data_IF_547502223511
#
_entry.id   IF_547502223511
#
_cell.length_a   1.000
_cell.length_b   1.000
_cell.length_c   1.000
_cell.angle_alpha   90.00
_cell.angle_beta   90.00
_cell.angle_gamma   90.00
#
_symmetry.space_group_name_H-M   'P 1'
#
loop_
_entity.id
_entity.type
_entity.pdbx_description
1 polymer ?
#
# COMPACT_ATOMS: atom_id res chain seq x y z
N UNK A 1 -0.71 -4.10 9.06
CA UNK A 1 -0.10 -4.98 7.66
C UNK A 1 0.29 -6.41 8.24
N UNK A 2 -0.21 -6.61 9.72
CA UNK A 2 0.51 -8.37 10.18
C UNK A 2 -1.04 -8.99 10.74
N UNK A 3 -2.00 -8.36 10.46
CA UNK A 3 -3.43 -9.07 11.06
C UNK A 3 -3.59 -10.32 11.21
N UNK A 4 -3.53 -11.21 9.82
CA UNK A 4 -3.19 -12.40 9.54
C UNK A 4 -2.20 -13.10 10.49
N UNK A 5 -1.11 -12.47 11.34
CA UNK A 5 -0.42 -13.30 11.99
C UNK A 5 -1.09 -12.83 14.02
N UNK A 6 -1.99 -12.12 13.86
CA UNK A 6 -2.68 -12.00 14.98
C UNK A 6 -2.36 -10.73 15.59
N UNK A 7 -1.91 -9.50 14.88
CA UNK A 7 -1.12 -8.50 15.23
C UNK A 7 -2.40 -7.49 14.98
N UNK A 8 -2.50 -7.08 16.98
CA UNK A 8 -4.09 -5.78 16.56
C UNK A 8 -3.23 -4.65 16.43
N UNK A 9 -3.65 -3.36 16.00
CA UNK A 9 -3.66 -2.19 16.32
C UNK A 9 -4.07 -1.27 17.63
N UNK A 10 -4.96 -2.33 18.23
CA UNK A 10 -5.61 -1.94 19.17
C UNK A 10 -4.71 -1.44 20.70
N UNK A 11 -3.80 -2.33 20.38
CA UNK A 11 -2.71 -1.91 21.30
C UNK A 11 -2.31 -0.87 21.04
N UNK A 12 -1.43 -0.35 20.15
CA UNK A 12 -1.59 0.80 20.41
C UNK A 12 -2.51 2.18 20.17
N UNK A 13 -3.50 1.94 19.71
CA UNK A 13 -4.71 3.11 20.04
C UNK A 13 -5.11 3.06 21.08
N UNK A 14 -5.34 1.58 22.43
CA UNK A 14 -5.56 1.91 23.34
C UNK A 14 -4.22 1.12 24.10
N UNK A 15 -3.11 2.37 24.48
CA UNK A 15 -1.63 2.20 24.94
C UNK A 15 -1.53 1.77 26.01
N UNK A 16 -1.96 3.10 26.76
CA UNK A 16 -2.79 3.46 27.87
C UNK A 16 -3.58 2.58 28.72
N UNK A 17 -4.02 1.96 28.38
CA UNK A 17 -5.07 1.04 28.63
C UNK A 17 -3.90 -0.83 29.30
N UNK A 18 -3.77 -0.95 27.73
CA UNK A 18 -3.25 -2.23 27.82
C UNK A 18 -1.88 -2.40 28.48
N UNK A 19 -1.34 -1.10 28.47
CA UNK A 19 0.20 -0.79 29.09
C UNK A 19 0.06 0.22 30.30
N UNK A 20 -0.26 -0.36 31.57
CA UNK A 20 -0.33 0.67 32.69
C UNK A 20 1.14 1.53 33.05
N UNK A 21 1.50 2.66 33.29
CA UNK A 21 2.17 2.95 33.59
C UNK A 21 2.10 4.43 34.62
N UNK A 22 2.51 4.52 35.49
CA UNK A 22 2.70 6.09 36.20
C UNK A 22 2.07 7.17 35.82
N UNK A 23 2.96 7.36 34.30
CA UNK A 23 2.69 8.53 33.09
C UNK A 23 3.53 7.89 31.73
N UNK A 24 2.74 8.69 30.87
CA UNK A 24 3.03 7.90 29.10
C UNK A 24 3.52 9.56 28.67
N UNK A 25 4.88 9.43 27.89
CA UNK A 25 5.12 10.72 27.00
C UNK A 25 5.09 10.02 25.43
N UNK A 26 3.73 10.58 25.12
CA UNK A 26 3.49 10.18 23.66
C UNK A 26 4.29 11.50 22.35
N UNK A 27 5.61 11.25 21.82
CA UNK A 27 5.67 11.55 21.10
C UNK A 27 5.68 11.47 19.32
N UNK A 28 4.72 12.50 18.83
CA UNK A 28 4.40 12.04 17.16
C UNK A 28 5.77 12.72 16.03
N UNK A 29 6.31 11.64 15.40
CA UNK A 29 6.96 12.93 14.30
C UNK A 29 5.90 12.78 12.61
N UNK A 30 5.36 14.03 13.21
CA UNK A 30 5.01 14.51 11.44
C UNK A 30 5.96 14.34 10.49
N UNK A 31 6.50 14.77 10.40
CA UNK A 31 7.26 15.28 9.34
C UNK A 31 8.17 14.09 8.37
N UNK A 32 8.06 14.50 6.85
CA UNK A 32 7.86 13.43 6.03
C UNK A 32 9.16 14.15 5.14
N UNK A 33 10.50 13.60 5.30
CA UNK A 33 11.24 13.95 4.55
C UNK A 33 11.84 13.29 3.41
N UNK A 34 11.06 11.77 2.82
CA UNK A 34 11.09 11.10 1.91
C UNK A 34 9.94 11.46 0.46
N UNK A 35 8.67 11.28 0.51
CA UNK A 35 7.82 11.37 -0.65
C UNK A 35 7.21 13.45 -0.11
N UNK A 36 6.54 13.43 -1.62
CA UNK A 36 6.22 14.83 -1.74
C UNK A 36 4.71 14.85 -1.27
N UNK A 37 3.90 16.20 -1.11
CA UNK A 37 2.58 16.14 -0.84
C UNK A 37 1.59 15.37 -1.01
N UNK A 38 1.29 15.35 -2.34
CA UNK A 38 0.53 14.64 -3.08
C UNK A 38 0.37 12.88 -2.86
N UNK A 39 1.93 12.07 -2.25
CA UNK A 39 1.90 11.12 -1.73
C UNK A 39 1.58 10.80 -0.89
N UNK A 40 1.58 11.29 -0.21
CA UNK A 40 1.46 11.37 1.25
C UNK A 40 -0.55 11.58 1.64
N UNK A 41 -0.59 12.74 0.67
CA UNK A 41 -2.41 12.87 0.87
C UNK A 41 -2.96 11.61 0.18
N UNK A 42 -2.71 11.28 -0.90
CA UNK A 42 -3.05 9.82 -1.57
C UNK A 42 -2.85 9.04 -0.25
N UNK A 43 -2.32 8.59 -0.36
CA UNK A 43 -2.15 7.18 0.94
C UNK A 43 -2.95 7.64 2.29
N UNK A 44 -2.74 8.58 2.63
CA UNK A 44 -3.77 9.13 4.13
C UNK A 44 -5.11 8.90 3.62
N UNK A 45 -5.46 9.51 2.42
CA UNK A 45 -7.11 9.32 2.08
C UNK A 45 -7.48 8.01 2.01
N UNK A 46 -6.96 7.26 1.55
CA UNK A 46 -6.95 5.52 1.73
C UNK A 46 -7.52 4.91 2.72
N UNK A 47 -5.79 4.95 3.47
CA UNK A 47 -6.41 4.58 5.23
C UNK A 47 -6.92 5.10 5.88
N UNK A 48 -7.96 6.38 5.73
CA UNK A 48 -8.02 6.94 6.29
C UNK A 48 -10.00 6.24 6.81
N UNK A 49 -10.20 5.40 6.08
CA UNK A 49 -11.49 4.38 6.91
C UNK A 49 -11.09 3.77 7.66
N UNK A 50 -9.68 3.67 8.10
CA UNK A 50 -9.05 2.22 9.03
C UNK A 50 -9.26 3.26 10.47
N UNK A 51 -9.32 2.26 11.59
CA UNK A 51 -9.00 2.62 12.51
C UNK A 51 -7.64 2.96 12.78
N UNK A 52 -7.25 4.43 13.03
CA UNK A 52 -5.66 4.86 13.37
C UNK A 52 -5.54 6.10 14.87
N UNK A 53 -4.67 5.97 14.98
CA UNK A 53 -4.36 6.99 16.18
C UNK A 53 -4.45 8.68 15.90
N UNK A 54 -5.26 9.24 16.50
CA UNK A 54 -5.78 10.41 16.64
C UNK A 54 -4.83 11.32 15.99
N UNK A 55 -5.05 12.42 15.14
CA UNK A 55 -3.73 13.75 14.97
C UNK A 55 -2.30 13.07 14.47
N UNK A 56 -2.66 11.71 14.11
CA UNK A 56 -1.06 11.70 12.80
C UNK A 56 -1.62 12.36 11.20
N UNK A 57 -1.12 13.43 10.98
CA UNK A 57 -0.92 14.05 9.33
C UNK A 57 0.38 14.32 9.21
N UNK A 58 0.89 13.40 8.20
CA UNK A 58 2.08 13.62 7.89
C UNK A 58 2.64 14.99 6.73
N UNK A 59 3.43 15.36 7.07
CA UNK A 59 3.55 16.79 6.36
C UNK A 59 5.12 16.84 5.32
N UNK A 60 5.13 16.68 4.12
CA UNK A 60 6.25 17.07 3.30
C UNK A 60 6.85 18.42 3.75
N UNK A 61 8.17 17.72 4.23
CA UNK A 61 9.56 18.24 5.01
C UNK A 61 11.02 18.37 4.20
N UNK A 62 10.59 17.62 3.66
CA UNK A 62 12.36 17.49 2.75
C UNK A 62 12.62 18.68 1.41
N UNK A 63 13.06 18.56 0.85
CA UNK A 63 13.45 19.48 -0.30
C UNK A 63 12.32 19.08 -1.38
N UNK A 64 11.99 20.45 -1.54
CA UNK A 64 10.89 21.14 -2.78
C UNK A 64 10.65 19.53 -4.17
N UNK A 65 9.81 18.97 -3.93
CA UNK A 65 9.84 18.16 -5.36
C UNK A 65 8.33 18.41 -6.09
N UNK A 66 8.03 18.49 -7.32
CA UNK A 66 6.89 18.12 -8.12
C UNK A 66 6.01 17.94 -7.40
N UNK A 67 4.68 18.38 -7.08
CA UNK A 67 3.73 17.63 -6.50
C UNK A 67 2.87 16.54 -8.02
N UNK A 68 2.82 15.30 -8.23
CA UNK A 68 2.63 14.77 -9.18
C UNK A 68 1.33 13.88 -8.21
N UNK A 69 0.33 13.66 -8.90
CA UNK A 69 -0.54 12.94 -8.75
C UNK A 69 -0.63 11.23 -8.68
N UNK A 70 -0.67 10.51 -7.64
CA UNK A 70 -1.09 9.23 -7.60
C UNK A 70 -2.00 8.61 -8.92
N UNK A 71 -1.33 8.26 -10.20
CA UNK A 71 -2.31 7.61 -11.60
C UNK A 71 -2.58 6.39 -11.12
N UNK A 72 -3.63 6.08 -11.15
CA UNK A 72 -4.35 5.24 -11.11
C UNK A 72 -5.21 4.41 -12.66
N UNK A 73 -4.53 3.46 -13.26
CA UNK A 73 -5.01 2.99 -14.21
C UNK A 73 -5.43 1.48 -14.13
N UNK A 74 -6.09 0.95 -15.16
CA UNK A 74 -6.55 -0.37 -15.66
C UNK A 74 -5.29 -0.90 -16.12
N UNK A 75 -5.21 -2.74 -15.78
CA UNK A 75 -4.24 -2.85 -15.90
C UNK A 75 -4.16 -3.50 -17.48
N UNK A 76 -3.09 -3.01 -18.23
CA UNK A 76 -2.46 -2.56 -19.06
C UNK A 76 -1.05 -3.53 -18.91
N UNK A 77 -0.25 -4.26 -19.40
CA UNK A 77 0.86 -5.30 -19.12
C UNK A 77 1.97 -4.31 -19.86
N UNK A 78 1.67 -3.98 -20.87
CA UNK A 78 2.41 -3.64 -22.15
C UNK A 78 2.57 -2.07 -21.70
N UNK A 79 1.61 -1.77 -21.69
CA UNK A 79 1.89 0.23 -21.22
C UNK A 79 2.74 0.80 -20.00
N UNK A 80 2.17 -0.48 -18.93
CA UNK A 80 3.11 -0.47 -17.75
C UNK A 80 4.40 -0.93 -17.84
N UNK A 81 5.14 -1.92 -19.16
CA UNK A 81 6.42 -2.06 -19.28
C UNK A 81 7.34 -1.50 -20.01
N UNK A 82 6.22 -0.27 -20.66
CA UNK A 82 7.16 0.57 -21.28
C UNK A 82 7.30 1.88 -20.25
N UNK A 83 6.45 2.05 -19.68
CA UNK A 83 6.39 2.86 -18.27
C UNK A 83 7.51 2.76 -17.39
N UNK A 84 7.88 2.03 -17.21
CA UNK A 84 8.79 1.14 -15.94
C UNK A 84 10.34 1.00 -16.71
N UNK A 85 9.83 0.81 -17.96
CA UNK A 85 11.41 0.83 -19.00
C UNK A 85 11.92 2.61 -18.78
N UNK A 86 11.10 3.45 -19.16
CA UNK A 86 11.28 4.97 -19.31
C UNK A 86 11.77 5.52 -18.34
N UNK A 87 11.23 4.75 -17.08
CA UNK A 87 11.88 5.10 -15.45
C UNK A 87 13.09 4.44 -15.48
N UNK A 88 13.44 3.75 -15.65
CA UNK A 88 14.85 2.48 -15.66
C UNK A 88 15.71 3.61 -16.68
N UNK A 89 15.32 3.97 -17.58
CA UNK A 89 16.33 5.08 -18.47
C UNK A 89 16.73 6.30 -18.13
N UNK A 90 15.73 7.06 -17.74
CA UNK A 90 16.22 8.48 -16.87
C UNK A 90 16.43 7.96 -15.61
N UNK A 91 17.25 6.49 -15.03
CA UNK A 91 18.15 7.06 -14.30
C UNK A 91 17.19 6.56 -13.04
N UNK A 92 16.03 6.41 -12.91
CA UNK A 92 15.08 6.21 -11.45
C UNK A 92 15.36 4.77 -10.90
N UNK A 93 15.03 4.97 -9.59
CA UNK A 93 14.79 3.82 -8.62
C UNK A 93 13.46 3.28 -9.33
N UNK A 94 13.16 2.08 -9.24
CA UNK A 94 11.86 1.53 -9.63
C UNK A 94 11.76 0.26 -8.95
N UNK A 95 10.17 0.15 -7.73
CA UNK A 95 9.56 -0.55 -7.39
C UNK A 95 8.36 -0.93 -7.74
N UNK A 96 8.34 -2.69 -8.17
CA UNK A 96 7.31 -3.51 -8.50
C UNK A 96 6.67 -4.23 -7.29
N UNK A 97 5.25 -3.84 -6.87
CA UNK A 97 4.89 -4.19 -5.86
C UNK A 97 3.52 -5.07 -6.46
N UNK A 98 3.42 -6.52 -6.13
CA UNK A 98 2.65 -7.01 -6.57
C UNK A 98 1.84 -7.98 -5.05
N UNK A 99 0.46 -8.64 -5.79
CA UNK A 99 -0.11 -9.61 -4.81
C UNK A 99 0.73 -10.58 -4.53
N UNK A 100 0.65 -11.45 -5.53
CA UNK A 100 0.90 -13.01 -5.54
C UNK A 100 2.09 -13.13 -6.25
N UNK A 101 3.15 -13.88 -6.33
CA UNK A 101 4.34 -14.29 -7.05
C UNK A 101 3.49 -14.58 -8.74
N UNK A 102 2.14 -15.09 -8.89
CA UNK A 102 1.90 -14.97 -10.50
C UNK A 102 1.86 -14.21 -10.94
N UNK A 103 1.51 -12.66 -10.00
CA UNK A 103 1.66 -11.30 -11.00
C UNK A 103 3.13 -11.14 -11.37
N UNK A 104 4.19 -11.59 -10.70
CA UNK A 104 5.27 -11.61 -11.12
C UNK A 104 5.87 -11.83 -12.78
N UNK A 105 5.10 -13.18 -12.23
CA UNK A 105 5.51 -14.39 -14.26
C UNK A 105 4.77 -13.79 -14.76
N UNK A 106 3.33 -13.16 -14.98
CA UNK A 106 2.62 -12.06 -15.67
C UNK A 106 3.44 -10.93 -16.29
N UNK A 107 3.90 -10.70 -15.72
CA UNK A 107 4.57 -8.99 -16.17
C UNK A 107 5.58 -9.21 -16.83
N UNK A 108 6.50 -9.93 -16.65
CA UNK A 108 8.08 -10.53 -16.46
C UNK A 108 8.16 -10.27 -18.23
N UNK A 109 7.65 -10.92 -18.87
CA UNK A 109 7.28 -11.02 -20.28
C UNK A 109 7.59 -9.13 -21.04
N UNK A 110 6.93 -8.45 -20.40
CA UNK A 110 7.11 -7.10 -20.65
C UNK A 110 8.17 -6.11 -19.88
N UNK A 111 9.14 -6.59 -19.30
CA UNK A 111 9.92 -6.12 -18.24
C UNK A 111 10.95 -6.47 -18.79
N UNK A 112 11.26 -7.54 -19.86
CA UNK A 112 12.50 -8.48 -19.55
C UNK A 112 13.60 -7.55 -20.04
N UNK A 113 13.23 -6.97 -21.14
CA UNK A 113 14.58 -5.72 -20.77
C UNK A 113 15.58 -5.16 -19.83
N UNK A 114 14.49 -4.31 -18.62
CA UNK A 114 14.78 -3.95 -17.86
C UNK A 114 15.71 -4.76 -17.28
N UNK A 115 14.84 -6.02 -16.52
CA UNK A 115 15.25 -7.03 -15.77
C UNK A 115 16.33 -7.83 -16.73
N UNK A 116 17.36 -7.93 -17.19
CA UNK A 116 18.47 -8.32 -18.20
C UNK A 116 19.26 -7.21 -17.92
N UNK A 117 18.92 -5.83 -18.11
CA UNK A 117 20.02 -4.73 -17.75
C UNK A 117 20.35 -5.00 -16.42
N UNK A 118 19.49 -5.01 -15.63
CA UNK A 118 19.46 -4.19 -13.97
C UNK A 118 20.08 -5.84 -13.09
N UNK A 119 20.01 -6.75 -13.91
CA UNK A 119 20.91 -8.04 -13.12
C UNK A 119 22.05 -8.03 -13.67
N UNK A 120 22.29 -7.45 -14.99
CA UNK A 120 23.86 -8.08 -15.32
C UNK A 120 24.83 -6.69 -14.38
N UNK A 121 23.74 -5.80 -13.87
CA UNK A 121 24.91 -4.80 -12.65
C UNK A 121 25.13 -5.77 -11.48
N UNK A 122 26.50 -5.02 -11.17
CA UNK A 122 26.61 -5.35 -9.38
C UNK A 122 25.61 -5.12 -8.54
N UNK A 123 25.58 -6.30 -7.53
CA UNK A 123 24.20 -6.06 -6.72
C UNK A 123 23.51 -4.26 -5.87
N UNK A 124 24.97 -3.87 -5.72
CA UNK A 124 24.57 -2.36 -5.40
C UNK A 124 24.40 -1.15 -6.09
N UNK A 125 24.20 -1.55 -7.79
CA UNK A 125 23.87 -0.68 -8.23
C UNK A 125 22.92 -1.42 -9.26
N UNK A 126 22.40 -1.71 -8.75
CA UNK A 126 20.82 -1.97 -9.37
C UNK A 126 19.74 -1.51 -8.94
N UNK A 127 18.51 -1.26 -9.69
CA UNK A 127 17.58 -0.04 -9.47
C UNK A 127 16.53 -0.57 -9.70
N UNK A 128 15.93 -1.94 -10.15
CA UNK A 128 14.94 -2.55 -10.08
C UNK A 128 14.71 -3.40 -8.92
N UNK A 129 13.62 -3.30 -8.19
CA UNK A 129 12.98 -3.93 -7.05
C UNK A 129 11.88 -4.21 -7.43
N UNK A 130 11.66 -6.07 -7.32
CA UNK A 130 10.52 -6.35 -7.57
C UNK A 130 9.49 -7.34 -5.73
N UNK A 131 8.93 -7.40 -5.75
CA UNK A 131 8.13 -7.96 -4.28
C UNK A 131 6.90 -7.86 -4.16
N UNK A 132 6.43 -8.91 -3.27
CA UNK A 132 5.41 -8.40 -3.24
C UNK A 132 4.79 -7.44 -2.11
N UNK A 133 3.68 -6.85 -1.96
CA UNK A 133 3.48 -5.78 -0.88
C UNK A 133 3.62 -5.80 0.51
N UNK A 134 3.55 -7.09 1.08
CA UNK A 134 3.31 -7.26 2.64
C UNK A 134 5.19 -7.21 2.82
N UNK A 135 5.96 -7.70 1.91
CA UNK A 135 7.55 -7.42 1.87
C UNK A 135 8.37 -6.20 1.65
N UNK A 136 7.52 -4.92 0.80
CA UNK A 136 7.58 -3.59 0.86
C UNK A 136 8.25 -2.99 2.24
N UNK A 137 8.15 -3.12 3.20
CA UNK A 137 8.22 -2.79 4.32
C UNK A 137 9.57 -2.12 4.32
N UNK A 138 10.06 -0.92 5.03
CA UNK A 138 11.29 -0.21 4.96
C UNK A 138 11.84 0.01 3.42
N UNK A 139 11.10 -0.29 2.17
CA UNK A 139 11.47 -0.05 0.91
C UNK A 139 11.28 0.99 0.59
N UNK A 140 12.05 1.95 -0.34
CA UNK A 140 11.56 3.22 -1.27
C UNK A 140 12.01 3.33 -2.74
N UNK A 141 11.40 3.94 -3.61
CA UNK A 141 12.30 4.11 -4.65
C UNK A 141 11.23 5.22 -5.77
N UNK A 142 12.08 5.43 -6.35
CA UNK A 142 11.33 7.14 -7.08
C UNK A 142 10.33 7.09 -7.57
N UNK A 143 10.14 6.03 -8.75
CA UNK A 143 8.74 5.25 -9.05
C UNK A 143 8.48 3.92 -8.21
N UNK A 144 6.89 3.91 -7.89
CA UNK A 144 6.31 2.99 -7.48
C UNK A 144 5.67 2.13 -8.69
N UNK A 145 5.54 1.06 -8.65
CA UNK A 145 4.06 0.59 -9.80
C UNK A 145 3.73 -0.07 -8.83
N UNK A 146 2.42 -0.05 -7.92
CA UNK A 146 1.40 -1.14 -7.53
C UNK A 146 0.68 -1.80 -8.74
N UNK A 147 0.90 -3.74 -8.43
CA UNK A 147 0.04 -4.16 -9.91
C UNK A 147 -1.06 -5.14 -8.75
N UNK A 148 -2.19 -5.02 -9.20
CA UNK A 148 -3.20 -5.59 -8.43
C UNK A 148 -3.84 -4.58 -7.23
N UNK A 149 -4.96 -4.79 -6.79
CA UNK A 149 -5.72 -4.20 -5.90
C UNK A 149 -5.62 -4.67 -4.98
N UNK A 150 -5.28 -4.03 -3.38
CA UNK A 150 -5.24 -4.69 -2.48
C UNK A 150 -6.74 -4.95 -2.11
N UNK A 151 -6.83 -6.75 -1.72
CA UNK A 151 -8.31 -7.43 -1.75
C UNK A 151 -7.87 -8.68 -0.77
N UNK A 152 -8.58 -8.61 -0.01
CA UNK A 152 -9.02 -9.51 0.69
C UNK A 152 -10.20 -11.01 0.63
N UNK A 153 -10.13 -11.89 0.34
CA UNK A 153 -10.66 -12.74 -0.74
C UNK A 153 -11.51 -13.99 0.60
N UNK A 154 -10.42 -13.81 2.23
CA UNK A 154 -11.04 -14.87 3.16
C UNK A 154 -12.14 -14.05 4.14
N UNK A 155 -13.31 -14.76 3.95
CA UNK A 155 -14.16 -14.64 5.21
C UNK A 155 -13.80 -16.19 6.30
N UNK A 156 -13.69 -15.86 7.37
CA UNK A 156 -13.32 -17.06 8.33
C UNK A 156 -14.28 -17.17 9.48
N UNK A 157 -14.96 -17.86 9.61
CA UNK A 157 -16.36 -18.27 10.49
C UNK A 157 -15.18 -18.80 12.03
N UNK A 158 -14.48 -19.63 11.76
CA UNK A 158 -13.35 -20.04 12.82
C UNK A 158 -12.50 -18.80 13.15
N UNK A 159 -12.06 -18.04 12.55
CA UNK A 159 -11.19 -17.10 12.86
C UNK A 159 -11.51 -15.95 13.36
N UNK A 160 -13.10 -15.66 13.13
CA UNK A 160 -13.57 -14.87 13.79
C UNK A 160 -14.48 -14.91 15.44
N UNK A 161 -14.37 -16.87 15.76
CA UNK A 161 -14.63 -17.54 16.92
C UNK A 161 -13.84 -16.73 17.52
N UNK A 162 -12.33 -17.49 17.02
CA UNK A 162 -10.77 -16.97 17.60
C UNK A 162 -10.84 -16.11 18.11
N UNK A 163 -10.79 -15.09 17.38
CA UNK A 163 -10.72 -13.69 17.71
C UNK A 163 -11.66 -13.05 19.01
N UNK A 164 -13.00 -13.25 19.10
CA UNK A 164 -13.86 -13.47 19.89
C UNK A 164 -13.16 -13.75 21.50
N UNK A 165 -13.04 -15.03 21.25
CA UNK A 165 -12.53 -15.75 22.30
C UNK A 165 -11.61 -14.86 22.92
N UNK A 166 -10.76 -14.74 22.35
CA UNK A 166 -9.24 -13.93 22.40
C UNK A 166 -9.60 -12.26 22.82
N UNK A 167 -10.97 -12.22 22.83
CA UNK A 167 -11.17 -10.72 23.37
C UNK A 167 -10.64 -9.22 22.34
N UNK A 168 -10.54 -9.63 20.97
CA UNK A 168 -10.11 -8.86 19.72
C UNK A 168 -11.01 -8.30 19.10
N UNK A 169 -11.16 -7.36 18.71
CA UNK A 169 -12.64 -6.82 18.25
C UNK A 169 -13.28 -5.93 18.95
N UNK A 170 -14.49 -5.17 18.44
CA UNK A 170 -15.56 -4.10 19.31
C UNK A 170 -16.17 -5.26 19.74
N UNK A 171 -16.73 -5.13 21.22
CA UNK A 171 -17.87 -5.85 21.80
C UNK A 171 -19.31 -5.30 20.69
N UNK A 172 -20.54 -6.76 20.84
CA UNK A 172 -20.94 -7.34 19.61
C UNK A 172 -20.65 -7.09 18.21
N UNK A 173 -19.48 -7.08 18.18
CA UNK A 173 -18.67 -7.69 16.16
C UNK A 173 -18.66 -9.21 16.21
N UNK A 174 -19.70 -9.56 15.35
CA UNK A 174 -19.83 -11.25 14.91
C UNK A 174 -18.93 -11.48 14.17
N UNK A 175 -18.08 -10.42 13.64
CA UNK A 175 -16.91 -10.46 12.55
C UNK A 175 -15.60 -9.59 12.35
N UNK A 176 -14.68 -10.02 13.94
CA UNK A 176 -14.04 -9.28 14.35
C UNK A 176 -12.64 -9.74 13.59
N UNK A 177 -12.49 -10.44 12.69
CA UNK A 177 -11.56 -10.81 12.35
C UNK A 177 -10.89 -10.33 10.45
N UNK A 178 -12.68 -10.72 9.85
CA UNK A 178 -13.15 -9.95 8.78
C UNK A 178 -12.98 -8.48 8.82
N UNK A 179 -13.01 -7.88 9.58
CA UNK A 179 -13.04 -6.57 9.37
C UNK A 179 -11.64 -5.78 10.08
N UNK A 180 -11.17 -6.85 11.27
CA UNK A 180 -9.60 -6.41 10.99
C UNK A 180 -8.67 -6.39 9.38
N UNK A 181 -9.54 -7.79 8.58
CA UNK A 181 -8.51 -7.57 7.12
C UNK A 181 -9.05 -6.90 6.71
N UNK A 182 -10.42 -6.12 6.30
CA UNK A 182 -10.94 -4.93 5.66
C UNK A 182 -10.13 -3.40 5.76
N UNK A 183 -9.52 -3.52 7.06
CA UNK A 183 -9.07 -2.67 7.58
C UNK A 183 -7.33 -2.57 6.87
N UNK A 184 -6.80 -3.56 7.12
CA UNK A 184 -5.31 -3.99 6.71
C UNK A 184 -5.29 -4.20 5.74
N UNK A 185 -6.36 -4.46 4.09
CA UNK A 185 -6.43 -3.94 3.15
C UNK A 185 -6.12 -2.73 2.39
N UNK A 186 -6.43 -1.84 3.62
CA UNK A 186 -6.78 0.11 3.17
C UNK A 186 -4.92 0.38 4.15
N UNK A 187 -4.59 -0.56 5.14
CA UNK A 187 -3.37 -0.30 5.73
C UNK A 187 -2.33 -0.93 4.70
N UNK A 188 -2.56 -1.93 3.61
CA UNK A 188 -1.46 -1.94 2.72
C UNK A 188 -1.18 -1.39 1.63
N UNK A 189 -2.21 -0.74 0.89
CA UNK A 189 -2.56 0.12 -0.27
C UNK A 189 -1.71 0.94 0.52
N UNK A 190 -2.50 1.64 1.86
CA UNK A 190 -0.90 3.46 2.26
C UNK A 190 0.54 2.23 2.77
N UNK A 191 0.92 1.68 2.69
CA UNK A 191 1.95 1.10 2.49
C UNK A 191 3.11 0.95 1.41
N UNK A 192 2.09 0.70 0.57
CA UNK A 192 2.25 0.62 -0.93
C UNK A 192 2.82 1.61 -1.69
N UNK A 193 2.04 2.83 -1.83
CA UNK A 193 1.44 4.45 -2.09
C UNK A 193 3.13 4.94 -1.25
N UNK A 194 3.23 5.08 -0.38
CA UNK A 194 4.32 5.65 0.71
C UNK A 194 5.57 5.13 0.55
N UNK A 195 6.04 4.13 -0.32
CA UNK A 195 7.24 3.63 -0.81
C UNK A 195 7.43 4.52 -1.80
N UNK A 196 6.60 5.08 -3.05
CA UNK A 196 7.19 6.16 -3.34
C UNK A 196 7.63 7.76 -3.18
N UNK A 197 8.82 7.63 -3.72
CA UNK A 197 9.22 9.68 -3.02
C UNK A 197 8.67 10.39 -4.15
N UNK A 198 9.00 9.99 -5.52
CA UNK A 198 8.18 11.11 -7.02
C UNK A 198 7.08 10.52 -7.43
N UNK A 199 7.21 9.24 -8.29
CA UNK A 199 5.70 8.55 -8.67
C UNK A 199 5.07 7.78 -8.12
N UNK A 200 4.14 7.43 -8.56
CA UNK A 200 2.88 6.50 -8.03
C UNK A 200 2.47 6.19 -9.18
N UNK A 201 2.19 4.33 -9.43
CA UNK A 201 1.24 3.85 -10.63
C UNK A 201 0.38 2.74 -10.11
N UNK A 202 -1.01 2.86 -10.19
CA UNK A 202 -1.40 1.77 -9.46
C UNK A 202 -2.74 1.39 -10.80
N UNK A 203 -2.07 0.53 -11.35
CA UNK A 203 -2.57 -0.65 -11.80
C UNK A 203 -3.79 -1.59 -11.14
N UNK A 204 -4.95 -1.53 -11.77
CA UNK A 204 -5.98 -2.11 -10.94
C UNK A 204 -6.70 -3.19 -11.96
N UNK A 205 -6.89 -4.06 -11.63
CA UNK A 205 -8.02 -4.93 -12.33
C UNK A 205 -9.27 -4.43 -12.81
N UNK A 206 -9.81 -5.20 -13.93
CA UNK A 206 -11.16 -4.77 -14.32
C UNK A 206 -11.79 -5.48 -13.62
N UNK A 207 -13.21 -4.78 -12.85
CA UNK A 207 -14.31 -5.61 -12.58
C UNK A 207 -14.93 -6.67 -13.03
N UNK A 208 -14.29 -7.98 -13.18
CA UNK A 208 -14.63 -9.08 -13.62
C UNK A 208 -16.34 -9.29 -12.83
N UNK A 209 -17.43 -9.64 -13.35
CA UNK A 209 -18.25 -9.72 -12.53
C UNK A 209 -18.67 -10.92 -11.62
N UNK A 210 -17.71 -11.57 -11.23
CA UNK A 210 -17.61 -12.69 -10.11
C UNK A 210 -17.31 -12.15 -8.75
N UNK A 211 -16.88 -10.49 -8.92
CA UNK A 211 -16.47 -10.45 -7.42
C UNK A 211 -16.56 -9.32 -6.91
N UNK A 212 -18.27 -8.42 -7.41
CA UNK A 212 -18.93 -7.77 -6.23
C UNK A 212 -19.18 -7.33 -4.73
N UNK A 213 -18.62 -8.64 -4.10
CA UNK A 213 -18.40 -8.06 -2.35
C UNK A 213 -17.36 -8.18 -1.69
N UNK A 214 -16.16 -7.66 -2.72
CA UNK A 214 -14.66 -8.38 -2.06
C UNK A 214 -14.22 -6.84 -1.77
N UNK A 215 -13.82 -6.12 -0.72
CA UNK A 215 -13.50 -4.83 -0.84
C UNK A 215 -12.54 -4.58 -0.81
N UNK A 216 -12.33 -3.48 -1.89
CA UNK A 216 -11.15 -3.10 -2.79
C UNK A 216 -10.54 -1.52 -1.91
N UNK A 217 -9.10 -1.52 -2.20
CA UNK A 217 -8.80 -0.60 -1.67
C UNK A 217 -8.56 0.95 -2.50
N UNK A 218 -8.18 0.18 -3.75
CA UNK A 218 -8.63 1.19 -5.42
C UNK A 218 -10.25 1.60 -5.15
N UNK A 219 -11.28 1.44 -4.90
CA UNK A 219 -12.91 1.72 -4.49
C UNK A 219 -12.35 3.37 -3.52
N UNK A 220 -11.70 3.50 -2.81
CA UNK A 220 -11.27 5.03 -1.89
C UNK A 220 -10.80 5.80 -2.71
N UNK A 221 -10.45 5.88 -4.25
CA UNK A 221 -10.01 7.05 -5.01
C UNK A 221 -11.16 7.48 -5.12
N UNK A 222 -10.14 8.97 -5.15
CA UNK A 222 -11.49 9.95 -5.56
C UNK A 222 -10.80 10.58 -6.50
N UNK A 223 -11.56 10.62 -7.63
CA UNK A 223 -10.84 11.26 -9.10
C UNK A 223 -11.32 13.15 -9.12
N UNK A 224 -11.83 13.32 -8.17
CA UNK A 224 -11.90 14.80 -7.75
C UNK A 224 -10.73 15.83 -6.76
N UNK A 225 -9.49 14.72 -6.15
CA UNK A 225 -8.46 14.74 -5.21
C UNK A 225 -7.60 15.52 -6.42
N UNK A 226 -6.78 16.68 -5.99
CA UNK A 226 -5.67 16.85 -6.64
C UNK A 226 -4.68 15.90 -6.61
N UNK A 227 -4.73 15.15 -5.49
CA UNK A 227 -3.87 13.76 -5.48
C UNK A 227 -3.55 12.70 -5.74
N UNK A 228 -4.78 12.84 -6.73
CA UNK A 228 -5.21 11.59 -7.59
C UNK A 228 -5.33 11.65 -9.30
N UNK A 229 -4.73 10.96 -9.96
CA UNK A 229 -5.32 10.72 -11.54
C UNK A 229 -5.78 9.97 -11.63
N UNK A 230 -7.27 9.59 -11.92
CA UNK A 230 -8.29 8.19 -11.77
C UNK A 230 -8.22 8.10 -13.23
N UNK A 231 -7.40 7.50 -14.54
CA UNK A 231 -7.58 7.34 -15.50
C UNK A 231 -8.76 5.93 -16.19
N UNK A 232 -9.42 4.99 -14.71
CA UNK A 232 -9.89 3.97 -14.79
C UNK A 232 -11.35 4.10 -15.81
N UNK A 233 -11.63 3.24 -16.75
CA UNK A 233 -13.16 3.53 -17.74
C UNK A 233 -14.34 3.40 -16.79
#
# INVERSE_FOLDING_TARGET
IYGWRGSSPQYFMEFNKEFPSPGTTRVMLSENYRSHQHIIDAAEHIVRAAPAIPGKKAKASGEPKALVPVTVLERDDAALGRLVLAHYERGDSVLMLYRKSSDKSLIEEHIQAVVNVDSSLPAGSRRLKQLTYHSAKGLQADAVFLLGDCQHVTRSPYKNQVYRMAGLGKDGDSEPYDNAQKDEVLRLAYVGITRAVSHCYWYVEKPEGQGVNVPRASERVDGKKAFFDDQRS
#
